data_IF_077203382035
#
_entry.id   IF_077203382035
#
_cell.length_a   1.000
_cell.length_b   1.000
_cell.length_c   1.000
_cell.angle_alpha   90.00
_cell.angle_beta   90.00
_cell.angle_gamma   90.00
#
_symmetry.space_group_name_H-M   'P 1'
#
loop_
_entity.id
_entity.type
_entity.pdbx_description
1 polymer ?
#
# COMPACT_ATOMS: atom_id res chain seq x y z
N UNK A 1 4.86 -20.74 -27.08
CA UNK A 1 5.48 -19.79 -25.97
C UNK A 1 6.01 -20.94 -24.87
N UNK A 2 7.31 -20.63 -24.26
CA UNK A 2 7.56 -21.90 -23.30
C UNK A 2 7.01 -20.98 -21.68
N UNK A 3 6.38 -21.44 -20.82
CA UNK A 3 6.09 -20.93 -19.86
C UNK A 3 6.63 -21.22 -18.62
N UNK A 4 7.17 -20.86 -17.60
CA UNK A 4 7.97 -20.84 -16.52
C UNK A 4 7.07 -20.52 -15.55
N UNK A 5 7.19 -21.62 -14.36
CA UNK A 5 5.88 -21.54 -13.66
C UNK A 5 7.25 -21.27 -12.14
N UNK A 6 7.19 -20.35 -11.72
CA UNK A 6 8.15 -20.23 -10.17
C UNK A 6 7.44 -20.03 -9.24
N UNK A 7 7.44 -20.95 -8.65
CA UNK A 7 7.10 -21.74 -6.79
C UNK A 7 7.18 -20.11 -5.96
N UNK A 8 6.84 -20.34 -4.57
CA UNK A 8 6.75 -19.40 -4.07
C UNK A 8 7.82 -18.36 -3.25
N UNK A 9 8.82 -19.25 -3.30
CA UNK A 9 9.97 -18.61 -2.78
C UNK A 9 10.98 -18.26 -4.09
N UNK A 10 11.17 -18.61 -5.39
CA UNK A 10 11.57 -17.92 -6.54
C UNK A 10 10.80 -16.76 -6.75
N UNK A 11 9.22 -16.70 -6.26
CA UNK A 11 8.88 -15.71 -6.72
C UNK A 11 8.92 -14.47 -5.99
N UNK A 12 9.13 -14.90 -4.35
CA UNK A 12 9.94 -13.86 -3.52
C UNK A 12 11.01 -13.50 -4.16
N UNK A 13 11.85 -14.51 -4.57
CA UNK A 13 12.92 -14.24 -4.21
C UNK A 13 13.32 -13.23 -6.21
N UNK A 14 12.17 -13.51 -6.97
CA UNK A 14 13.07 -12.53 -8.14
C UNK A 14 11.91 -10.99 -7.52
N UNK A 15 11.07 -10.51 -6.90
CA UNK A 15 10.64 -9.49 -5.99
C UNK A 15 11.96 -9.00 -5.24
N UNK A 16 12.42 -9.91 -4.33
CA UNK A 16 13.94 -8.70 -3.96
C UNK A 16 14.50 -8.65 -4.79
N UNK A 17 15.28 -8.96 -5.77
CA UNK A 17 16.29 -8.40 -6.60
C UNK A 17 15.70 -7.50 -7.60
N UNK A 18 14.00 -7.76 -8.37
CA UNK A 18 13.62 -6.61 -8.72
C UNK A 18 13.42 -5.07 -7.49
N UNK A 19 13.29 -5.48 -6.00
CA UNK A 19 13.33 -4.27 -5.73
C UNK A 19 14.71 -3.68 -5.19
N UNK A 20 15.49 -4.51 -4.99
CA UNK A 20 16.67 -4.11 -5.05
C UNK A 20 17.52 -3.34 -5.99
N UNK A 21 17.13 -4.01 -7.49
CA UNK A 21 17.18 -2.99 -8.76
C UNK A 21 16.46 -1.62 -8.61
N UNK A 22 15.12 -1.63 -8.06
CA UNK A 22 14.35 -0.44 -8.07
C UNK A 22 15.36 0.18 -6.84
N UNK A 23 15.85 -0.14 -5.73
CA UNK A 23 16.36 0.52 -4.98
C UNK A 23 17.82 1.30 -5.17
N UNK A 24 18.19 1.13 -6.02
CA UNK A 24 19.86 1.39 -7.08
C UNK A 24 19.45 2.31 -7.73
N UNK A 25 18.42 1.75 -8.41
CA UNK A 25 17.71 3.14 -9.53
C UNK A 25 17.17 4.51 -8.62
N UNK A 26 16.31 4.35 -8.06
CA UNK A 26 15.68 5.57 -6.99
C UNK A 26 17.57 6.18 -6.40
N UNK A 27 18.42 5.46 -5.75
CA UNK A 27 18.94 6.33 -5.59
C UNK A 27 20.20 7.02 -6.44
N UNK A 28 20.21 6.44 -7.89
CA UNK A 28 21.06 7.48 -9.15
C UNK A 28 20.05 7.85 -9.74
N UNK A 29 19.33 8.08 -9.64
CA UNK A 29 18.19 8.69 -10.53
C UNK A 29 17.48 9.78 -9.78
N UNK A 30 18.11 11.28 -9.88
CA UNK A 30 17.55 12.15 -8.96
C UNK A 30 15.52 12.39 -8.98
N UNK A 31 15.06 12.26 -10.38
CA UNK A 31 13.75 12.50 -10.65
C UNK A 31 13.12 11.01 -9.23
N UNK A 32 13.40 10.36 -9.59
CA UNK A 32 12.56 9.31 -8.77
C UNK A 32 12.57 9.54 -7.48
N UNK A 33 13.78 10.16 -6.72
CA UNK A 33 14.24 10.66 -5.56
C UNK A 33 12.51 11.54 -5.18
N UNK A 34 13.30 12.49 -6.04
CA UNK A 34 12.28 14.15 -5.91
C UNK A 34 11.01 14.35 -6.16
N UNK A 35 10.17 12.99 -6.86
CA UNK A 35 8.86 12.29 -6.55
C UNK A 35 8.10 10.99 -5.71
N UNK A 36 9.62 11.23 -4.83
CA UNK A 36 9.18 10.03 -3.85
C UNK A 36 8.73 8.74 -4.11
N UNK A 37 9.41 8.01 -5.65
CA UNK A 37 8.65 6.93 -6.44
C UNK A 37 8.83 5.64 -5.22
N UNK A 38 8.01 5.05 -5.10
CA UNK A 38 8.76 3.62 -4.27
C UNK A 38 9.62 2.50 -5.08
N UNK A 39 10.79 2.06 -4.41
CA UNK A 39 11.16 1.58 -5.24
C UNK A 39 11.09 0.05 -5.67
N UNK A 40 9.75 -0.56 -5.13
CA UNK A 40 9.08 -1.87 -5.30
C UNK A 40 8.70 -1.41 -6.73
N UNK A 41 8.42 -0.31 -6.95
CA UNK A 41 7.40 0.29 -7.75
C UNK A 41 8.49 0.73 -9.25
N UNK A 42 9.36 1.42 -8.95
CA UNK A 42 10.50 1.54 -10.31
C UNK A 42 11.12 -0.05 -10.66
N UNK A 43 11.31 -0.55 -9.44
CA UNK A 43 12.08 -1.98 -10.16
C UNK A 43 11.20 -3.01 -10.57
N UNK A 44 9.69 -3.56 -9.94
CA UNK A 44 8.81 -3.92 -10.90
C UNK A 44 8.14 -3.46 -12.08
N UNK A 45 7.77 -2.27 -11.89
CA UNK A 45 7.66 -1.13 -13.69
C UNK A 45 8.86 -2.05 -14.63
N UNK A 46 9.95 -1.75 -14.25
CA UNK A 46 10.90 -2.02 -15.58
C UNK A 46 10.92 -3.71 -15.60
N UNK A 47 10.71 -4.52 -14.40
CA UNK A 47 10.56 -6.08 -14.99
C UNK A 47 9.25 -6.01 -15.57
N UNK A 48 8.41 -5.63 -15.17
CA UNK A 48 6.90 -5.78 -16.18
C UNK A 48 6.89 -5.63 -17.37
N UNK A 49 7.82 -4.04 -17.80
CA UNK A 49 8.38 -3.94 -19.41
C UNK A 49 9.03 -5.41 -20.05
N UNK A 50 10.09 -5.11 -19.59
CA UNK A 50 10.87 -6.46 -19.68
C UNK A 50 10.12 -7.96 -20.57
N UNK A 51 9.02 -8.19 -19.23
CA UNK A 51 8.38 -9.74 -19.31
C UNK A 51 7.53 -9.64 -20.59
N UNK A 52 6.83 -8.33 -20.70
CA UNK A 52 5.79 -7.69 -21.87
C UNK A 52 6.63 -8.18 -23.01
N UNK A 53 7.86 -7.48 -23.48
CA UNK A 53 8.74 -7.62 -24.44
C UNK A 53 8.64 -9.24 -24.68
N UNK A 54 8.96 -9.24 -24.24
CA UNK A 54 9.73 -10.79 -23.70
C UNK A 54 8.64 -11.67 -24.42
N UNK A 55 7.76 -11.55 -23.91
CA UNK A 55 6.33 -12.25 -24.41
C UNK A 55 5.61 -11.82 -25.41
N UNK A 56 5.74 -10.62 -25.56
CA UNK A 56 5.75 -9.83 -26.90
C UNK A 56 6.38 -10.95 -28.06
N UNK A 57 7.50 -11.07 -28.11
CA UNK A 57 8.28 -11.77 -28.78
C UNK A 57 8.18 -13.36 -28.70
N UNK A 58 7.21 -14.01 -28.32
CA UNK A 58 6.66 -15.19 -28.35
C UNK A 58 7.76 -16.26 -27.58
N UNK A 59 8.74 -15.53 -26.71
CA UNK A 59 9.71 -16.15 -26.04
C UNK A 59 9.85 -17.17 -25.12
N UNK A 60 8.94 -16.68 -23.92
CA UNK A 60 8.92 -16.48 -22.58
C UNK A 60 7.37 -15.91 -22.00
N UNK A 61 6.74 -16.60 -21.35
CA UNK A 61 5.58 -16.18 -20.50
C UNK A 61 6.05 -16.81 -18.65
N UNK A 62 6.34 -16.00 -17.95
CA UNK A 62 6.64 -16.25 -16.55
C UNK A 62 5.30 -16.13 -15.85
N UNK A 63 5.05 -17.81 -14.85
CA UNK A 63 3.89 -17.29 -13.67
C UNK A 63 4.53 -17.39 -12.34
N UNK A 64 3.99 -16.62 -11.48
CA UNK A 64 4.80 -16.69 -10.15
C UNK A 64 3.21 -16.81 -9.41
N UNK A 65 3.89 -17.73 -8.53
CA UNK A 65 2.85 -18.32 -6.86
C UNK A 65 2.70 -16.84 -5.51
N UNK A 66 1.80 -16.13 -5.98
CA UNK A 66 1.43 -15.54 -5.13
C UNK A 66 1.08 -15.57 -3.73
N UNK A 67 1.27 -16.67 -3.07
CA UNK A 67 1.19 -17.22 -1.96
C UNK A 67 1.62 -16.08 -0.80
N UNK A 68 2.67 -16.03 -1.22
CA UNK A 68 4.02 -15.27 0.08
C UNK A 68 3.36 -13.77 0.09
N UNK A 69 2.34 -13.32 -1.36
CA UNK A 69 2.31 -11.95 -1.41
C UNK A 69 1.11 -11.83 -0.57
N UNK A 70 0.51 -12.84 -0.33
CA UNK A 70 -0.98 -12.34 0.67
C UNK A 70 -0.32 -12.47 2.41
N UNK A 71 0.80 -13.29 2.62
CA UNK A 71 1.09 -13.23 3.82
C UNK A 71 1.90 -11.69 4.07
N UNK A 72 2.73 -11.39 3.48
CA UNK A 72 3.06 -10.18 3.73
C UNK A 72 2.16 -8.46 3.70
N UNK A 73 1.40 -9.00 3.07
CA UNK A 73 -0.04 -7.92 3.05
C UNK A 73 -0.71 -7.99 4.22
N UNK A 74 -0.98 -9.25 4.83
CA UNK A 74 -1.89 -9.28 6.08
C UNK A 74 -0.53 -8.54 7.36
N UNK A 75 0.82 -8.87 7.12
CA UNK A 75 1.67 -8.60 8.25
C UNK A 75 1.56 -6.86 7.98
N UNK A 76 1.78 -6.20 6.51
CA UNK A 76 2.15 -4.78 6.54
C UNK A 76 0.33 -4.33 6.87
N UNK A 77 -0.56 -5.04 6.80
CA UNK A 77 -2.35 -4.66 7.69
C UNK A 77 -2.51 -4.67 8.96
N UNK A 78 -1.88 -5.79 9.57
CA UNK A 78 -1.68 -5.96 10.94
C UNK A 78 -0.70 -4.69 11.81
N UNK A 79 0.21 -4.89 11.36
CA UNK A 79 1.07 -3.27 11.86
C UNK A 79 0.39 -2.12 11.73
N UNK A 80 -0.73 -1.71 10.70
CA UNK A 80 -1.02 -0.72 10.41
C UNK A 80 -2.56 -0.68 11.47
N UNK A 81 -2.78 -2.07 11.92
CA UNK A 81 -3.92 -2.09 13.15
C UNK A 81 -3.22 -1.86 14.04
N UNK A 82 -2.11 -2.14 14.26
CA UNK A 82 -1.26 -1.55 15.93
C UNK A 82 -1.36 -0.11 16.37
N UNK A 83 -1.33 1.11 14.76
CA UNK A 83 -1.36 2.48 14.98
C UNK A 83 -2.29 2.88 15.44
N UNK A 84 -3.50 2.55 15.43
CA UNK A 84 -4.70 2.50 15.66
C UNK A 84 -5.26 2.57 17.41
N UNK A 85 -4.57 3.69 17.79
CA UNK A 85 -4.70 4.05 19.31
C UNK A 85 -5.99 5.19 19.72
N UNK A 86 -6.69 4.32 20.63
CA UNK A 86 -8.19 5.62 20.83
C UNK A 86 -7.20 6.75 21.67
N UNK A 87 -6.28 6.48 22.54
CA UNK A 87 -5.76 7.68 23.34
C UNK A 87 -5.06 8.88 22.38
N UNK A 88 -4.65 8.21 21.24
CA UNK A 88 -3.55 9.29 20.38
C UNK A 88 -5.32 10.10 19.66
N UNK A 89 -6.43 9.26 19.29
CA UNK A 89 -7.28 9.89 18.43
C UNK A 89 -8.17 10.65 19.42
N UNK A 90 -8.32 10.58 21.06
CA UNK A 90 -9.18 11.76 21.86
C UNK A 90 -8.06 12.89 22.12
N UNK A 91 -6.97 12.39 21.79
CA UNK A 91 -6.07 14.14 21.70
C UNK A 91 -6.02 15.00 20.83
N UNK A 92 -6.23 14.22 19.25
CA UNK A 92 -6.96 14.84 17.93
C UNK A 92 -8.34 15.67 18.19
N UNK A 93 -8.92 15.50 19.53
CA UNK A 93 -10.21 16.04 19.61
C UNK A 93 -11.40 16.41 18.16
N UNK A 94 -12.22 17.39 18.48
CA UNK A 94 -13.25 17.84 17.26
C UNK A 94 -12.24 17.70 15.87
N UNK A 95 -11.07 18.30 15.50
CA UNK A 95 -10.42 17.85 14.34
C UNK A 95 -10.17 17.42 13.85
N UNK A 96 -9.98 16.11 14.60
CA UNK A 96 -10.21 14.73 14.03
C UNK A 96 -10.78 14.42 13.38
N UNK A 97 -11.95 14.63 14.03
CA UNK A 97 -13.51 14.15 13.73
C UNK A 97 -14.13 14.78 12.79
N UNK A 98 -14.17 15.83 12.28
CA UNK A 98 -14.25 17.19 10.88
C UNK A 98 -13.14 16.15 10.17
N UNK A 99 -12.09 16.19 10.17
CA UNK A 99 -11.18 15.97 9.37
C UNK A 99 -11.57 14.43 8.64
N UNK A 100 -11.95 13.44 9.52
CA UNK A 100 -12.58 11.75 9.24
C UNK A 100 -13.85 11.89 7.98
N UNK A 101 -14.78 13.30 9.12
CA UNK A 101 -16.09 12.98 7.56
C UNK A 101 -15.66 14.00 6.75
N UNK A 102 -14.94 14.89 6.49
CA UNK A 102 -14.73 15.41 5.28
C UNK A 102 -13.59 14.64 4.64
N UNK A 103 -12.87 13.28 4.91
CA UNK A 103 -12.21 12.56 4.27
C UNK A 103 -13.13 11.39 3.75
N UNK A 104 -14.40 10.64 4.70
CA UNK A 104 -15.34 9.78 4.31
C UNK A 104 -15.87 10.96 2.88
N UNK A 105 -16.54 11.63 2.90
CA UNK A 105 -17.27 12.48 1.93
C UNK A 105 -16.53 12.55 0.32
N UNK A 106 -15.17 12.75 0.64
CA UNK A 106 -14.04 12.73 -0.13
C UNK A 106 -14.18 11.31 -0.80
N UNK A 107 -14.20 10.64 -0.10
CA UNK A 107 -13.89 9.71 -0.55
C UNK A 107 -15.41 8.69 -1.48
N UNK A 108 -16.59 8.99 -0.90
CA UNK A 108 -18.13 8.75 -1.53
C UNK A 108 -17.99 9.87 -3.04
N UNK A 109 -17.50 10.92 -3.06
CA UNK A 109 -17.30 11.58 -4.00
C UNK A 109 -16.42 10.74 -5.27
N UNK A 110 -15.28 10.45 -4.69
CA UNK A 110 -14.22 10.16 -5.78
C UNK A 110 -15.20 8.63 -6.16
N UNK A 111 -15.65 8.23 -5.73
CA UNK A 111 -16.19 6.96 -6.18
C UNK A 111 -17.80 7.44 -6.94
N UNK A 112 -18.26 7.68 -6.63
CA UNK A 112 -19.46 8.50 -7.97
C UNK A 112 -18.76 9.04 -9.01
N UNK A 113 -17.76 9.78 -8.98
CA UNK A 113 -17.23 10.13 -10.27
C UNK A 113 -16.31 9.11 -11.09
N UNK A 114 -15.44 8.45 -10.50
CA UNK A 114 -14.48 7.80 -11.16
C UNK A 114 -16.08 6.27 -11.52
N UNK A 115 -17.23 5.68 -11.18
CA UNK A 115 -17.99 5.00 -11.46
C UNK A 115 -18.68 5.60 -12.62
N UNK A 116 -18.83 7.20 -12.40
CA UNK A 116 -19.66 7.47 -13.40
C UNK A 116 -18.58 8.04 -14.86
N UNK A 117 -17.62 8.10 -14.77
CA UNK A 117 -16.27 8.22 -16.00
C UNK A 117 -16.37 6.58 -16.33
N UNK A 118 -16.58 5.73 -15.59
CA UNK A 118 -16.13 4.90 -16.79
C UNK A 118 -17.78 4.21 -16.94
N UNK A 119 -19.09 4.50 -16.26
CA UNK A 119 -20.17 4.09 -17.27
C UNK A 119 -19.91 5.23 -18.84
N UNK A 120 -19.85 5.89 -18.71
CA UNK A 120 -19.39 7.06 -20.02
C UNK A 120 -18.50 6.34 -20.87
N UNK A 121 -17.04 5.64 -20.52
CA UNK A 121 -16.37 4.70 -21.45
C UNK A 121 -17.03 3.67 -22.33
N UNK A 122 -18.14 3.19 -21.22
CA UNK A 122 -18.94 2.04 -21.59
C UNK A 122 -18.26 0.64 -20.55
N UNK A 123 -17.45 1.08 -19.80
CA UNK A 123 -16.50 0.25 -19.07
C UNK A 123 -17.92 -0.14 -17.91
N UNK A 124 -17.14 -1.58 -16.79
CA UNK A 124 -17.93 -1.57 -15.83
C UNK A 124 -17.82 -0.74 -15.00
N UNK A 125 -18.95 -0.04 -14.15
CA UNK A 125 -18.78 1.21 -12.76
C UNK A 125 -17.70 1.00 -11.81
N UNK A 126 -18.13 -0.38 -11.84
CA UNK A 126 -16.87 -1.03 -10.63
C UNK A 126 -15.23 -0.60 -10.78
N UNK A 127 -15.07 -0.93 -11.91
CA UNK A 127 -13.75 -0.45 -12.53
C UNK A 127 -13.33 0.91 -12.07
N UNK A 128 -14.24 2.11 -11.81
CA UNK A 128 -13.87 3.36 -11.29
C UNK A 128 -13.56 3.65 -9.63
N UNK A 129 -13.98 2.48 -9.33
CA UNK A 129 -13.18 2.25 -7.71
C UNK A 129 -12.33 2.24 -7.83
N UNK A 130 -11.52 1.23 -8.74
CA UNK A 130 -10.08 1.11 -9.18
C UNK A 130 -8.99 2.17 -9.34
N UNK A 131 -9.77 2.92 -10.10
CA UNK A 131 -9.30 4.43 -10.39
C UNK A 131 -9.73 5.73 -9.39
N UNK A 132 -10.59 5.45 -8.59
CA UNK A 132 -11.02 6.62 -7.55
C UNK A 132 -10.73 6.22 -5.96
N UNK A 133 -11.33 5.96 -5.04
CA UNK A 133 -10.64 6.02 -3.75
C UNK A 133 -9.84 4.53 -3.61
N UNK A 134 -9.92 3.30 -3.77
CA UNK A 134 -9.06 2.40 -3.79
C UNK A 134 -7.51 2.46 -3.65
N UNK A 135 -7.14 3.09 -4.50
CA UNK A 135 -5.77 3.46 -4.87
C UNK A 135 -5.29 5.13 -4.51
N UNK A 136 -6.37 6.07 -4.82
CA UNK A 136 -5.84 7.60 -4.41
C UNK A 136 -5.90 7.69 -2.51
N UNK A 137 -6.84 7.03 -2.52
CA UNK A 137 -6.84 7.23 -0.78
C UNK A 137 -5.72 6.53 -0.40
N UNK A 138 -6.19 5.17 -0.64
CA UNK A 138 -5.61 3.87 0.23
C UNK A 138 -4.42 3.31 -0.24
N UNK A 139 -3.84 3.94 -1.19
CA UNK A 139 -2.63 3.61 -2.22
C UNK A 139 -2.15 2.07 -2.68
N UNK A 140 -0.91 2.00 -2.56
CA UNK A 140 -0.99 0.17 -3.38
C UNK A 140 -1.25 -0.43 -2.15
N UNK A 141 -1.39 -0.64 -1.09
CA UNK A 141 -2.02 -1.42 -0.12
C UNK A 141 -3.45 -2.22 -0.69
N UNK A 142 -4.30 -0.93 -0.49
CA UNK A 142 -5.39 -1.18 -0.52
C UNK A 142 -6.18 -1.64 -2.26
N UNK A 143 -5.04 -0.88 -3.29
CA UNK A 143 -5.04 -1.12 -4.68
C UNK A 143 -5.31 -2.88 -4.47
N UNK A 144 -3.72 -3.04 -3.48
CA UNK A 144 -3.40 -4.51 -3.96
C UNK A 144 -4.72 -5.28 -3.02
N UNK A 145 -5.27 -5.25 -2.48
CA UNK A 145 -6.54 -5.78 -1.88
C UNK A 145 -7.77 -5.87 -2.61
N UNK A 146 -8.48 -4.79 -2.86
CA UNK A 146 -9.50 -4.47 -3.55
C UNK A 146 -9.35 -4.70 -4.97
N UNK A 147 -8.22 -4.66 -5.68
CA UNK A 147 -7.55 -5.47 -6.98
C UNK A 147 -8.31 -7.14 -7.26
N UNK A 148 -8.04 -7.93 -6.61
CA UNK A 148 -8.37 -8.72 -6.21
C UNK A 148 -9.65 -9.69 -6.11
N UNK A 149 -10.00 -8.54 -5.49
CA UNK A 149 -11.49 -8.77 -4.42
C UNK A 149 -12.28 -8.17 -6.12
N UNK A 150 -12.23 -7.11 -6.50
CA UNK A 150 -13.09 -6.76 -7.81
C UNK A 150 -13.17 -7.68 -9.23
N UNK A 151 -11.77 -8.41 -8.83
CA UNK A 151 -11.77 -9.37 -10.45
C UNK A 151 -12.51 -10.71 -9.96
N UNK A 152 -13.10 -10.86 -8.53
CA UNK A 152 -13.59 -12.04 -8.22
C UNK A 152 -14.92 -11.70 -8.47
N UNK A 153 -15.46 -10.66 -8.14
CA UNK A 153 -16.40 -9.98 -8.75
C UNK A 153 -17.41 -9.70 -10.06
N UNK A 154 -16.34 -10.05 -10.92
CA UNK A 154 -16.78 -10.13 -12.64
C UNK A 154 -16.21 -8.58 -13.08
N UNK A 155 -15.27 -8.19 -12.39
CA UNK A 155 -14.54 -6.49 -12.69
C UNK A 155 -12.83 -7.01 -13.75
N UNK A 156 -12.76 -7.25 -14.80
CA UNK A 156 -11.49 -7.59 -15.78
C UNK A 156 -10.53 -6.90 -15.29
N UNK A 157 -9.47 -7.24 -14.83
CA UNK A 157 -8.35 -6.41 -14.94
C UNK A 157 -8.40 -5.13 -13.75
N UNK A 158 -9.35 -5.17 -12.67
CA UNK A 158 -9.14 -4.58 -11.69
C UNK A 158 -7.86 -4.44 -10.80
N UNK A 159 -7.40 -5.40 -10.34
CA UNK A 159 -6.18 -5.18 -9.93
C UNK A 159 -5.06 -4.46 -10.81
N UNK A 160 -4.98 -4.70 -12.00
CA UNK A 160 -3.48 -3.96 -12.36
C UNK A 160 -4.19 -2.89 -12.76
N UNK A 161 -5.24 -1.77 -13.01
CA UNK A 161 -6.07 -0.70 -13.18
C UNK A 161 -5.90 -0.13 -11.61
N UNK A 162 -6.29 -0.67 -10.12
CA UNK A 162 -6.18 -0.21 -9.20
C UNK A 162 -4.49 0.72 -8.99
N UNK A 163 -3.50 -0.87 -9.12
CA UNK A 163 -1.39 -0.66 -8.70
C UNK A 163 -1.17 0.31 -10.00
N UNK A 164 -1.68 0.65 -10.71
CA UNK A 164 -1.63 1.32 -11.74
C UNK A 164 -1.80 2.89 -11.34
N UNK A 165 -3.09 3.08 -11.36
CA UNK A 165 -3.51 4.43 -10.59
C UNK A 165 -3.13 4.59 -9.05
N UNK A 166 -3.33 3.89 -8.15
CA UNK A 166 -1.99 3.82 -6.92
C UNK A 166 -0.63 4.56 -7.32
N UNK A 167 -0.26 4.22 -8.54
CA UNK A 167 1.51 4.65 -8.99
C UNK A 167 1.24 6.26 -9.56
N UNK A 168 0.18 6.17 -10.16
CA UNK A 168 -0.16 7.53 -10.65
C UNK A 168 -0.60 8.70 -9.33
N UNK A 169 -1.59 7.99 -8.97
CA UNK A 169 -1.56 8.99 -7.33
C UNK A 169 -0.72 9.54 -6.43
N UNK A 170 0.30 8.76 -6.17
CA UNK A 170 1.19 8.44 -5.85
C UNK A 170 2.49 9.92 -6.13
N UNK A 171 2.56 9.58 -7.79
CA UNK A 171 3.31 10.72 -8.40
C UNK A 171 2.79 11.70 -8.41
N UNK A 172 1.73 12.08 -8.96
CA UNK A 172 0.63 13.52 -8.88
C UNK A 172 0.30 14.20 -7.77
N UNK A 173 -0.08 13.20 -6.41
CA UNK A 173 0.36 13.61 -5.04
C UNK A 173 1.72 14.59 -4.11
N UNK A 174 2.30 13.71 -5.13
CA UNK A 174 3.93 14.44 -4.92
C UNK A 174 4.13 15.49 -5.83
N UNK A 175 3.83 15.91 -7.26
CA UNK A 175 3.38 16.74 -7.88
C UNK A 175 3.08 18.35 -7.67
N UNK A 176 1.74 17.77 -7.01
CA UNK A 176 0.90 18.95 -6.82
C UNK A 176 0.65 19.63 -5.28
N UNK A 177 0.65 18.24 -4.30
CA UNK A 177 0.89 18.69 -3.05
C UNK A 177 2.03 19.45 -2.80
N UNK A 178 3.22 19.14 -3.19
CA UNK A 178 4.67 19.91 -3.06
C UNK A 178 4.70 21.14 -2.77
N UNK A 179 4.23 22.02 -4.09
CA UNK A 179 4.00 23.17 -4.47
C UNK A 179 2.96 23.62 -3.32
N UNK A 180 1.77 23.39 -3.26
CA UNK A 180 0.97 23.57 -2.24
C UNK A 180 1.15 23.81 -1.07
N UNK A 181 1.49 22.94 -0.36
CA UNK A 181 2.07 22.93 1.20
C UNK A 181 3.10 23.72 1.08
N UNK A 182 4.09 23.72 0.16
CA UNK A 182 5.34 24.85 0.46
C UNK A 182 4.52 26.59 -0.14
N UNK A 183 3.16 26.51 -0.44
CA UNK A 183 2.74 28.30 -0.75
C UNK A 183 1.73 28.59 0.79
N UNK A 184 1.23 27.36 1.07
CA UNK A 184 0.66 27.47 2.46
C UNK A 184 1.49 27.92 3.70
N UNK A 185 2.86 26.86 3.89
CA UNK A 185 3.58 27.19 4.99
C UNK A 185 4.12 28.66 4.62
N UNK A 186 4.75 29.89 3.51
CA UNK A 186 5.02 30.50 2.95
C UNK A 186 4.00 31.66 3.46
N UNK A 187 3.02 31.82 3.09
CA UNK A 187 2.03 32.62 3.36
C UNK A 187 1.28 32.68 4.58
N UNK A 188 1.35 31.92 5.52
CA UNK A 188 1.14 31.28 7.27
C UNK A 188 1.84 31.33 7.81
N UNK A 189 3.74 31.92 7.59
CA UNK A 189 4.65 31.67 8.18
C UNK A 189 4.95 30.72 8.86
N UNK A 190 4.58 29.42 8.63
CA UNK A 190 4.20 28.05 9.52
C UNK A 190 5.90 27.72 9.88
N UNK A 191 6.87 28.24 9.41
CA UNK A 191 8.25 27.42 9.11
C UNK A 191 8.58 27.32 10.77
N UNK A 192 8.24 28.17 11.82
CA UNK A 192 8.82 27.44 13.13
C UNK A 192 7.74 25.87 13.49
N UNK A 193 6.70 25.74 13.02
CA UNK A 193 6.42 23.99 13.41
C UNK A 193 7.22 23.16 12.28
N UNK A 194 7.69 23.53 11.17
CA UNK A 194 8.71 22.67 10.22
C UNK A 194 9.68 22.19 11.15
N UNK A 195 10.55 22.80 11.93
CA UNK A 195 11.83 22.42 12.70
C UNK A 195 11.12 21.15 13.60
N UNK A 196 9.95 21.18 14.49
CA UNK A 196 9.59 20.28 15.14
C UNK A 196 8.58 19.33 14.21
N UNK A 197 8.43 19.11 13.30
CA UNK A 197 7.79 18.26 12.66
C UNK A 197 9.03 17.31 11.86
N UNK A 198 10.08 18.03 11.46
CA UNK A 198 11.57 17.05 10.56
C UNK A 198 11.89 16.54 11.62
N UNK A 199 12.53 17.04 13.33
CA UNK A 199 12.58 16.35 14.33
C UNK A 199 12.21 14.83 14.52
N UNK A 200 10.68 14.95 14.06
CA UNK A 200 9.91 13.52 14.75
C UNK A 200 10.33 12.85 13.24
N UNK A 201 10.19 13.30 12.30
CA UNK A 201 10.63 12.34 11.02
C UNK A 201 12.21 12.13 10.87
N UNK A 202 13.36 13.12 11.34
CA UNK A 202 14.45 12.56 11.47
C UNK A 202 14.50 11.32 12.77
N UNK A 203 14.24 10.61 12.37
CA UNK A 203 14.89 9.02 13.41
C UNK A 203 16.40 9.51 13.87
N UNK A 204 16.11 10.39 15.13
CA UNK A 204 17.03 10.64 15.79
C UNK A 204 17.96 8.96 15.43
N UNK A 205 19.07 8.84 14.53
CA UNK A 205 20.09 7.70 15.18
C UNK A 205 20.77 8.08 16.15
N UNK A 206 20.51 7.59 17.36
CA UNK A 206 21.21 7.70 18.43
C UNK A 206 22.17 6.79 18.26
N UNK A 207 23.52 7.06 18.08
CA UNK A 207 24.94 6.59 17.50
C UNK A 207 25.30 5.72 18.20
N UNK A 208 24.34 4.99 18.61
CA UNK A 208 24.58 3.30 19.58
C UNK A 208 23.37 2.67 19.33
N UNK A 209 22.61 2.28 18.54
CA UNK A 209 21.84 1.60 17.64
C UNK A 209 22.20 0.47 17.79
N UNK A 210 22.69 -0.29 18.78
CA UNK A 210 22.37 -1.98 18.66
C UNK A 210 21.14 -2.26 18.49
N UNK A 211 21.25 -3.22 17.46
CA UNK A 211 19.79 -4.13 16.78
C UNK A 211 19.76 -4.80 18.13
N UNK A 212 18.39 -4.36 18.57
CA UNK A 212 17.99 -5.06 19.88
C UNK A 212 17.09 -6.25 19.69
N UNK A 213 17.63 -7.52 19.04
CA UNK A 213 16.97 -8.54 18.61
C UNK A 213 15.86 -8.73 19.51
N UNK A 214 16.15 -8.84 20.71
CA UNK A 214 14.88 -9.29 21.34
C UNK A 214 13.39 -8.28 21.36
N UNK A 215 13.80 -6.80 20.69
CA UNK A 215 12.50 -6.28 20.50
C UNK A 215 12.46 -6.49 19.28
N UNK A 216 12.47 -6.88 18.26
CA UNK A 216 12.56 -7.05 16.85
C UNK A 216 11.78 -8.20 17.14
N UNK A 217 12.33 -9.35 17.99
CA UNK A 217 11.58 -10.83 18.25
C UNK A 217 9.80 -10.51 18.70
N UNK A 218 9.95 -9.92 20.36
CA UNK A 218 8.77 -9.48 20.52
C UNK A 218 7.74 -8.38 19.30
N UNK A 219 8.05 -7.36 18.58
CA UNK A 219 7.33 -7.00 17.73
C UNK A 219 6.93 -8.19 16.74
N UNK A 220 7.63 -9.21 15.95
CA UNK A 220 7.61 -10.38 15.14
C UNK A 220 6.34 -11.13 15.99
N UNK A 221 6.36 -11.73 17.46
CA UNK A 221 5.09 -12.64 18.07
C UNK A 221 4.22 -11.33 18.51
N UNK A 222 4.19 -10.10 18.45
CA UNK A 222 2.80 -9.24 18.59
C UNK A 222 2.22 -9.54 16.95
N UNK A 223 2.63 -9.26 16.27
CA UNK A 223 2.35 -9.70 14.82
C UNK A 223 1.69 -10.92 14.56
N UNK A 224 2.46 -11.85 14.70
CA UNK A 224 2.21 -13.15 14.84
C UNK A 224 0.30 -13.88 15.38
N UNK A 225 0.88 -13.19 16.52
CA UNK A 225 -0.19 -13.62 17.52
C UNK A 225 -1.17 -13.33 16.53
N UNK A 226 -1.26 -11.47 16.44
CA UNK A 226 -2.31 -10.69 16.01
C UNK A 226 -3.02 -11.32 14.53
N UNK A 227 -1.79 -11.78 13.61
CA UNK A 227 -2.35 -12.72 12.67
C UNK A 227 -3.44 -13.17 12.42
N UNK A 228 -2.52 -14.78 13.70
CA UNK A 228 -3.49 -15.64 14.23
C UNK A 228 -4.48 -15.59 14.35
N UNK A 229 -4.79 -14.73 15.43
CA UNK A 229 -6.34 -14.20 16.08
C UNK A 229 -6.86 -13.83 14.91
N UNK A 230 -6.44 -12.41 14.24
CA UNK A 230 -6.93 -12.10 12.88
C UNK A 230 -7.57 -13.14 12.30
N UNK A 231 -7.15 -14.36 11.70
CA UNK A 231 -8.14 -14.96 11.11
C UNK A 231 -8.73 -15.77 11.47
N UNK A 232 -9.55 -15.97 12.77
CA UNK A 232 -10.72 -16.12 13.16
C UNK A 232 -11.35 -15.06 13.35
N UNK A 233 -11.28 -13.70 13.49
CA UNK A 233 -12.20 -12.81 13.49
C UNK A 233 -12.85 -12.22 12.04
N UNK A 234 -11.64 -12.73 11.29
CA UNK A 234 -11.79 -12.62 10.03
C UNK A 234 -12.93 -14.03 9.17
N UNK A 235 -13.07 -15.24 9.72
CA UNK A 235 -13.78 -16.03 9.34
C UNK A 235 -15.02 -15.81 9.74
N UNK A 236 -15.38 -15.08 11.44
CA UNK A 236 -16.40 -14.86 11.64
C UNK A 236 -17.29 -13.85 10.93
N UNK A 237 -16.10 -12.56 10.55
CA UNK A 237 -16.76 -11.51 10.27
C UNK A 237 -17.19 -12.08 8.74
N UNK A 238 -16.92 -12.92 7.93
CA UNK A 238 -17.02 -13.16 6.59
C UNK A 238 -18.28 -13.83 6.62
N UNK A 239 -19.17 -14.15 7.84
CA UNK A 239 -20.23 -14.87 7.55
C UNK A 239 -21.34 -13.80 7.42
N UNK A 240 -20.87 -12.54 7.70
CA UNK A 240 -21.91 -11.19 7.71
C UNK A 240 -21.88 -10.41 6.40
N UNK A 241 -20.68 -10.25 6.18
CA UNK A 241 -20.21 -9.54 5.26
C UNK A 241 -18.99 -10.06 4.16
N UNK A 242 -18.74 -9.63 3.20
CA UNK A 242 -17.55 -9.82 2.01
C UNK A 242 -16.64 -8.91 2.41
N UNK A 243 -15.58 -9.16 3.52
CA UNK A 243 -14.41 -8.56 3.64
C UNK A 243 -12.95 -9.00 3.16
N UNK A 244 -12.38 -8.02 2.75
CA UNK A 244 -10.58 -8.24 2.48
C UNK A 244 -9.83 -9.58 4.09
N UNK A 245 -9.28 -10.20 3.92
CA UNK A 245 -9.12 -11.56 4.70
C UNK A 245 -8.37 -10.79 5.86
N UNK A 246 -7.35 -9.92 5.48
CA UNK A 246 -6.45 -9.10 6.14
C UNK A 246 -6.95 -8.08 7.21
N UNK A 247 -8.27 -7.92 7.07
CA UNK A 247 -9.26 -6.75 8.14
C UNK A 247 -9.09 -7.86 9.43
N UNK A 248 -9.35 -8.66 9.53
CA UNK A 248 -9.21 -9.21 10.91
C UNK A 248 -7.95 -9.17 11.41
N UNK A 249 -6.64 -9.32 10.71
CA UNK A 249 -5.63 -9.13 11.12
C UNK A 249 -5.02 -7.76 12.05
N UNK A 250 -5.58 -6.86 11.86
CA UNK A 250 -5.58 -5.31 11.81
C UNK A 250 -6.62 -4.89 12.55
N UNK A 251 -7.40 -4.84 12.76
CA UNK A 251 -9.10 -5.28 14.02
C UNK A 251 -8.26 -5.72 15.16
N UNK A 252 -7.30 -6.91 15.02
CA UNK A 252 -6.66 -7.74 16.24
C UNK A 252 -5.61 -6.79 16.81
N UNK A 253 -4.55 -6.16 16.01
CA UNK A 253 -3.70 -5.56 16.14
C UNK A 253 -4.26 -4.14 16.71
N UNK A 254 -5.09 -3.24 16.16
CA UNK A 254 -5.96 -2.28 16.78
C UNK A 254 -6.28 -2.56 18.41
N UNK A 255 -6.83 -4.12 18.20
CA UNK A 255 -7.52 -4.54 19.64
C UNK A 255 -6.43 -4.65 20.83
N UNK A 256 -5.33 -5.19 20.75
CA UNK A 256 -3.92 -5.29 21.10
C UNK A 256 -3.66 -3.99 21.50
N UNK A 257 -3.39 -3.10 20.66
CA UNK A 257 -3.01 -2.11 20.98
C UNK A 257 -3.73 -1.12 22.28
N UNK A 258 -4.69 -0.78 21.71
CA UNK A 258 -5.33 -0.35 22.89
C UNK A 258 -5.78 -1.32 24.42
N UNK A 259 -5.62 -2.41 24.33
CA UNK A 259 -5.60 -3.53 25.54
C UNK A 259 -4.30 -2.31 26.42
N UNK A 260 -3.07 -2.49 25.81
CA UNK A 260 -1.84 -2.10 26.24
C UNK A 260 -1.44 -1.06 26.73
N UNK A 261 -2.55 -0.15 25.77
CA UNK A 261 -2.71 1.47 26.24
C UNK A 261 -3.31 1.84 27.69
N UNK A 262 -4.37 0.73 27.63
CA UNK A 262 -5.18 0.92 29.11
C UNK A 262 -4.24 0.53 29.86
N UNK A 263 -3.60 -0.77 29.82
CA UNK A 263 -2.31 -1.26 30.98
C UNK A 263 -1.08 -0.69 31.02
N UNK A 264 -1.28 0.82 30.49
CA UNK A 264 -0.07 1.08 30.42
C UNK A 264 1.28 0.28 30.43
N UNK A 265 1.32 -0.64 29.45
CA UNK A 265 2.22 -1.99 29.06
C UNK A 265 2.92 -0.93 27.55
N UNK A 266 4.28 -1.05 27.60
CA UNK A 266 4.61 -0.48 26.11
C UNK A 266 4.62 -1.70 25.32
N UNK A 267 4.41 -1.46 24.01
CA UNK A 267 4.88 -2.25 22.96
C UNK A 267 5.95 -1.54 22.18
N UNK A 268 6.55 -2.76 21.35
CA UNK A 268 7.46 -2.58 20.47
C UNK A 268 6.96 -2.07 18.95
N UNK A 269 6.46 -0.12 19.16
CA UNK A 269 6.27 -0.25 18.18
C UNK A 269 6.63 0.52 16.77
N UNK A 270 8.13 0.58 17.21
CA UNK A 270 9.30 0.93 16.08
C UNK A 270 9.71 -0.40 15.22
N UNK A 271 9.07 -1.55 16.20
CA UNK A 271 9.75 -2.65 15.58
C UNK A 271 8.74 -2.86 14.70
N UNK A 272 7.23 -3.37 14.97
CA UNK A 272 6.15 -3.57 14.64
C UNK A 272 6.16 -2.56 13.11
N UNK A 273 6.44 -1.23 13.28
CA UNK A 273 6.16 -0.69 12.11
C UNK A 273 7.20 -0.94 10.86
N UNK A 274 8.82 -1.31 11.63
CA UNK A 274 9.78 -1.44 10.83
C UNK A 274 9.63 -3.12 10.12
N UNK A 275 8.93 -3.80 10.72
CA UNK A 275 8.53 -5.15 10.09
C UNK A 275 7.54 -5.04 8.83
N UNK A 276 6.60 -3.86 9.56
CA UNK A 276 5.32 -3.48 9.01
C UNK A 276 5.61 -2.81 7.08
N UNK A 277 6.73 -2.18 7.24
CA UNK A 277 7.26 -1.38 6.28
C UNK A 277 8.19 -2.42 5.30
N UNK A 278 8.85 -3.43 5.82
CA UNK A 278 9.80 -4.04 5.31
C UNK A 278 8.61 -4.91 4.29
N UNK A 279 7.61 -5.65 5.15
CA UNK A 279 6.41 -6.68 4.54
C UNK A 279 5.88 -5.69 3.38
N UNK A 280 5.24 -4.21 3.41
CA UNK A 280 4.70 -3.74 2.57
C UNK A 280 5.94 -3.84 1.26
N UNK A 281 7.17 -3.46 1.43
CA UNK A 281 8.43 -3.63 0.49
C UNK A 281 8.00 -4.61 -0.15
N UNK A 282 8.16 -6.06 0.27
CA UNK A 282 8.40 -7.30 -0.25
C UNK A 282 6.87 -7.54 -0.90
N UNK A 283 5.62 -6.98 -0.39
CA UNK A 283 4.31 -7.66 -1.18
C UNK A 283 3.95 -6.28 -1.96
N UNK A 284 4.69 -5.06 -2.37
CA UNK A 284 4.83 -4.45 -3.90
C UNK A 284 5.36 -4.92 -4.24
N UNK A 285 6.51 -5.39 -4.21
CA UNK A 285 7.76 -6.29 -5.28
C UNK A 285 6.83 -7.48 -5.78
N UNK A 286 6.52 -8.52 -5.35
CA UNK A 286 5.43 -9.59 -5.57
C UNK A 286 4.24 -8.82 -6.00
N UNK A 287 3.24 -8.16 -5.81
CA UNK A 287 2.38 -7.27 -6.43
C UNK A 287 2.40 -6.84 -7.90
N UNK A 288 4.23 -6.01 -8.17
CA UNK A 288 4.24 -5.36 -9.42
C UNK A 288 4.80 -6.43 -10.35
N UNK A 289 5.69 -7.56 -9.60
CA UNK A 289 6.17 -8.89 -10.95
C UNK A 289 4.88 -9.32 -11.76
N UNK A 290 3.71 -9.33 -10.63
CA UNK A 290 2.64 -9.75 -11.51
C UNK A 290 2.43 -9.27 -12.32
N UNK A 291 2.10 -7.82 -12.57
CA UNK A 291 1.61 -6.64 -13.35
C UNK A 291 1.51 -7.14 -14.69
N UNK A 292 0.55 -7.27 -15.45
CA UNK A 292 0.66 -7.56 -16.84
C UNK A 292 -0.10 -6.45 -17.45
N UNK A 293 1.17 -5.96 -18.10
CA UNK A 293 1.22 -4.43 -18.56
C UNK A 293 0.28 -4.59 -20.04
N UNK A 294 0.48 -5.50 -20.62
CA UNK A 294 -0.47 -5.70 -21.92
C UNK A 294 -2.02 -5.66 -21.86
N UNK A 295 -2.57 -5.75 -20.52
CA UNK A 295 -3.90 -5.30 -20.33
C UNK A 295 -4.22 -4.05 -20.11
N UNK A 296 -3.41 -3.77 -19.79
CA UNK A 296 -3.46 -2.18 -19.24
C UNK A 296 -3.62 -1.24 -20.88
N UNK A 297 -2.74 -1.50 -21.82
CA UNK A 297 -3.06 -0.49 -22.70
C UNK A 297 -4.52 -0.54 -23.87
N UNK A 298 -5.25 -1.98 -23.17
CA UNK A 298 -6.97 -1.61 -24.32
C UNK A 298 -7.61 -0.56 -23.44
N UNK A 299 -7.04 -0.09 -21.70
CA UNK A 299 -7.50 0.96 -20.95
C UNK A 299 -6.98 1.81 -21.21
N UNK A 300 -5.98 1.83 -21.59
CA UNK A 300 -4.79 2.97 -21.47
C UNK A 300 -6.25 4.41 -21.71
N UNK A 301 -6.60 4.87 -22.80
CA UNK A 301 -7.27 6.35 -22.97
C UNK A 301 -8.34 6.55 -21.88
N UNK A 302 -9.51 5.34 -21.06
CA UNK A 302 -10.08 5.55 -20.23
C UNK A 302 -9.37 5.98 -18.91
N UNK A 303 -8.40 5.31 -18.87
CA UNK A 303 -7.70 5.70 -17.13
C UNK A 303 -7.00 7.10 -17.18
N UNK A 304 -5.96 7.44 -18.21
CA UNK A 304 -5.41 8.57 -18.89
C UNK A 304 -6.81 9.80 -18.67
N UNK A 305 -8.34 9.70 -18.57
CA UNK A 305 -8.84 10.42 -18.08
C UNK A 305 -9.79 10.42 -16.85
N UNK A 306 -9.77 8.75 -16.29
CA UNK A 306 -10.44 8.83 -14.87
C UNK A 306 -9.00 9.07 -13.60
N UNK A 307 -8.05 8.94 -14.43
CA UNK A 307 -7.12 9.72 -13.30
C UNK A 307 -6.64 10.88 -13.30
#
# INVERSE_FOLDING_TARGET
MKTIELDMYQATAVAALVLLLGRVLVAKISILRRYCIPAPVVGGFLYAIVHTIVRGMGILEISCDMTLKNVFMVAFFCSVGFTASFRMLKKGGVQTVVFLALSAVMVILQNILGAGLASVFGLDPRLGLATGSIPMVGGHGTAGSFGPLLEELGVANASVVAIASATYGLVAGCVIGGPIATAKIRKYKLAAVTEAATKTETVETDETGAIDSARILDGLLYLIVAIGAGTIVSMFLGKFMTFPFYIGAMLVGAIIRNIMDVQNKEIPMEEISTLGGASLSVFLGLAMIDMKLWQLAELAVPMVVML
#
